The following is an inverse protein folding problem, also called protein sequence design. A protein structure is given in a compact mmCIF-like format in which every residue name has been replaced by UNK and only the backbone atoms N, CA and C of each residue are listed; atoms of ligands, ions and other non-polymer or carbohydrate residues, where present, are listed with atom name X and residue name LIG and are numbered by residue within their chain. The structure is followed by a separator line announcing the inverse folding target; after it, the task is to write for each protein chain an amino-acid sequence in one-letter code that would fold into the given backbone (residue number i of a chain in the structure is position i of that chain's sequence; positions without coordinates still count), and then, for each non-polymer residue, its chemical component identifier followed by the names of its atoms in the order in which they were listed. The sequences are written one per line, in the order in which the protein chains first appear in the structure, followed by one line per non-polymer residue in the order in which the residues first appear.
data_IF_607929536856
#
_entry.id   IF_607929536856
#
_cell.length_a   1.000
_cell.length_b   1.000
_cell.length_c   1.000
_cell.angle_alpha   90.00
_cell.angle_beta   90.00
_cell.angle_gamma   90.00
#
_symmetry.space_group_name_H-M   'P 1'
#
loop_
_entity.id
_entity.type
_entity.pdbx_description
1 polymer ?
#
# COMPACT_ATOMS: atom_id res chain seq x y z
N UNK A 1 6.65 -14.18 -13.07
CA UNK A 1 7.51 -13.79 -12.06
C UNK A 1 7.07 -11.81 -11.92
N UNK A 2 6.50 -11.47 -13.40
CA UNK A 2 5.78 -10.03 -13.45
C UNK A 2 4.21 -9.68 -12.29
N UNK A 3 3.84 -10.43 -11.48
CA UNK A 3 2.53 -10.17 -10.86
C UNK A 3 2.70 -9.60 -9.77
N UNK A 4 3.34 -10.45 -8.79
CA UNK A 4 3.75 -9.42 -7.14
C UNK A 4 4.45 -8.53 -7.21
N UNK A 5 5.50 -8.51 -7.50
CA UNK A 5 6.47 -7.34 -8.30
C UNK A 5 5.68 -6.11 -8.34
N UNK A 6 4.37 -6.24 -9.47
CA UNK A 6 3.28 -5.43 -9.23
C UNK A 6 2.51 -5.03 -8.21
N UNK A 7 2.47 -5.65 -7.33
CA UNK A 7 1.50 -5.43 -6.20
C UNK A 7 1.85 -4.47 -4.72
N UNK A 8 3.73 -4.39 -4.85
CA UNK A 8 3.79 -4.08 -3.92
C UNK A 8 4.17 -2.44 -4.22
N UNK A 9 4.49 -2.16 -5.60
CA UNK A 9 4.71 -0.86 -6.06
C UNK A 9 3.60 -0.15 -5.92
N UNK A 10 2.36 -0.51 -5.93
CA UNK A 10 1.44 0.38 -5.50
C UNK A 10 0.74 0.79 -4.15
N UNK A 11 1.19 0.07 -3.05
CA UNK A 11 1.41 0.23 -1.49
C UNK A 11 2.55 1.30 -1.07
N UNK A 12 3.62 0.87 -2.21
CA UNK A 12 4.80 2.44 -1.61
C UNK A 12 4.29 3.80 -2.08
N UNK A 13 4.04 3.55 -3.76
CA UNK A 13 3.70 4.75 -4.38
C UNK A 13 2.47 5.68 -3.52
N UNK A 14 1.72 4.67 -2.83
CA UNK A 14 0.56 5.53 -1.95
C UNK A 14 1.54 6.51 -0.94
N UNK A 15 2.55 5.64 0.07
CA UNK A 15 3.05 6.13 0.83
C UNK A 15 3.79 6.90 0.44
N UNK A 16 4.72 7.21 -0.79
CA UNK A 16 5.82 8.31 -1.22
C UNK A 16 4.71 9.21 -1.10
N UNK A 17 3.55 9.33 -2.03
CA UNK A 17 3.17 10.43 -2.58
C UNK A 17 2.29 11.06 -1.09
N UNK A 18 1.92 10.20 -0.02
CA UNK A 18 1.42 10.63 1.05
C UNK A 18 2.71 11.44 1.72
N UNK A 19 3.66 11.10 2.19
CA UNK A 19 4.61 11.21 2.96
C UNK A 19 5.18 12.65 2.34
N UNK A 20 5.77 12.44 0.61
CA UNK A 20 6.12 13.87 -0.17
C UNK A 20 5.20 14.47 -0.28
N UNK A 21 3.54 14.65 0.03
CA UNK A 21 2.85 16.24 -0.09
C UNK A 21 3.04 16.40 1.32
N UNK A 22 3.20 15.65 2.36
CA UNK A 22 2.79 16.08 3.61
C UNK A 22 4.50 17.03 4.16
N UNK A 23 5.72 16.20 3.24
CA UNK A 23 6.66 17.20 3.15
C UNK A 23 6.81 18.35 2.59
N UNK A 24 6.40 18.24 1.18
CA UNK A 24 6.12 19.54 0.83
C UNK A 24 5.16 20.60 1.05
N UNK A 25 4.25 20.28 1.53
CA UNK A 25 3.52 20.99 2.22
C UNK A 25 4.30 21.81 3.61
N UNK A 26 5.17 20.94 4.64
CA UNK A 26 5.99 21.67 5.44
C UNK A 26 6.83 21.93 5.04
N UNK A 27 7.51 22.45 3.60
CA UNK A 27 8.60 22.96 3.17
C UNK A 27 7.96 24.44 2.53
N UNK A 28 6.90 24.56 1.89
CA UNK A 28 6.10 25.51 1.08
C UNK A 28 5.11 26.50 2.05
N UNK A 29 5.99 27.60 2.41
CA UNK A 29 5.62 28.73 2.97
C UNK A 29 3.80 29.22 2.55
N UNK A 30 3.91 29.38 0.98
CA UNK A 30 2.74 29.76 -0.13
C UNK A 30 1.59 28.60 0.73
N UNK A 31 1.54 27.55 0.81
CA UNK A 31 0.80 26.60 0.70
C UNK A 31 0.42 26.21 2.27
N UNK A 32 1.02 26.37 3.33
CA UNK A 32 1.28 26.62 4.79
C UNK A 32 0.01 27.62 4.98
N UNK A 33 0.26 29.28 4.09
CA UNK A 33 -0.17 30.17 4.61
C UNK A 33 -1.75 29.81 3.92
N UNK A 34 -2.38 29.47 2.90
CA UNK A 34 -3.60 28.96 2.34
C UNK A 34 -3.89 27.72 3.56
N UNK A 35 -3.67 26.70 3.49
CA UNK A 35 -4.25 25.48 4.35
C UNK A 35 -4.52 25.45 5.70
N UNK A 36 -3.81 26.59 6.26
CA UNK A 36 -3.86 26.30 7.92
C UNK A 36 -4.88 27.70 8.12
N UNK A 37 -5.53 28.20 7.60
CA UNK A 37 -6.84 29.27 7.62
C UNK A 37 -7.50 28.30 6.99
N UNK A 38 -7.85 27.76 6.33
CA UNK A 38 -9.03 26.79 5.86
C UNK A 38 -8.94 26.15 7.02
N UNK A 39 -8.22 25.09 7.75
CA UNK A 39 -8.50 24.00 8.65
C UNK A 39 -9.01 25.42 10.02
N UNK A 40 -8.35 26.12 10.00
CA UNK A 40 -8.58 26.88 11.46
C UNK A 40 -10.16 27.25 11.41
N UNK A 41 -10.58 28.22 10.19
CA UNK A 41 -11.85 28.42 10.32
C UNK A 41 -13.10 27.10 10.23
N UNK A 42 -12.83 25.75 9.97
CA UNK A 42 -13.61 24.93 9.79
C UNK A 42 -13.28 24.32 11.24
N UNK A 43 -12.43 24.44 12.15
CA UNK A 43 -12.56 23.62 13.34
C UNK A 43 -13.22 24.31 14.45
N UNK A 44 -12.92 25.80 14.38
CA UNK A 44 -13.02 26.71 15.69
C UNK A 44 -14.12 27.82 15.11
N UNK A 45 -15.52 27.62 15.42
CA UNK A 45 -16.49 28.62 15.35
C UNK A 45 -16.64 29.88 15.22
N UNK A 46 -15.87 30.29 16.61
CA UNK A 46 -15.18 31.12 17.08
C UNK A 46 -14.44 32.19 16.52
N UNK A 47 -13.58 31.34 15.58
CA UNK A 47 -12.57 32.11 15.12
C UNK A 47 -12.29 32.26 13.63
N UNK A 48 -12.08 33.52 13.41
CA UNK A 48 -12.01 33.52 11.77
C UNK A 48 -10.48 34.25 10.88
N UNK A 49 -9.59 32.98 10.86
CA UNK A 49 -8.76 33.79 10.08
C UNK A 49 -8.42 34.39 8.26
N UNK A 50 -8.98 35.45 8.10
CA UNK A 50 -8.85 36.43 7.16
C UNK A 50 -7.79 36.28 6.50
N UNK A 51 -6.45 36.01 7.06
CA UNK A 51 -4.95 36.25 6.15
C UNK A 51 -4.37 35.90 7.08
N UNK A 52 -3.27 34.79 5.96
CA UNK A 52 -2.50 34.57 6.62
C UNK A 52 -0.49 34.28 6.10
N UNK A 53 -0.03 35.38 6.11
CA UNK A 53 1.54 35.41 5.24
C UNK A 53 2.59 34.55 6.51
N UNK A 54 3.32 33.78 5.79
CA UNK A 54 4.56 33.30 6.61
C UNK A 54 5.56 33.96 5.24
N UNK A 55 6.56 34.92 6.28
CA UNK A 55 8.04 34.99 4.75
C UNK A 55 8.69 33.62 4.29
N UNK A 56 9.31 33.10 5.62
CA UNK A 56 9.87 31.93 5.52
C UNK A 56 9.39 30.84 6.50
N UNK A 57 9.92 29.60 6.20
CA UNK A 57 9.02 28.35 6.60
C UNK A 57 10.52 27.68 6.36
N UNK A 58 10.84 26.81 7.74
CA UNK A 58 11.77 26.03 7.65
C UNK A 58 11.86 24.46 8.00
N UNK A 59 11.71 23.35 7.58
CA UNK A 59 11.38 22.20 8.15
C UNK A 59 13.24 22.08 8.81
N UNK A 60 13.17 21.87 10.17
CA UNK A 60 14.73 21.27 10.89
C UNK A 60 14.05 19.81 11.14
N UNK A 61 15.06 18.63 10.61
CA UNK A 61 14.67 17.30 10.89
C UNK A 61 15.19 17.40 12.35
N UNK A 62 14.80 16.31 12.92
CA UNK A 62 13.61 15.20 12.85
C UNK A 62 11.84 16.25 12.92
N UNK A 63 12.21 17.51 13.90
CA UNK A 63 10.87 17.46 14.29
C UNK A 63 10.47 19.14 14.88
N UNK A 64 11.49 19.81 13.91
CA UNK A 64 10.76 21.38 14.46
C UNK A 64 10.78 21.99 12.91
N UNK A 65 9.31 22.80 13.22
CA UNK A 65 9.23 23.35 12.25
C UNK A 65 9.09 24.94 12.63
N UNK A 66 10.04 25.51 11.76
CA UNK A 66 10.46 26.85 12.38
C UNK A 66 9.71 27.96 11.06
N UNK A 67 8.76 28.57 11.81
CA UNK A 67 7.70 30.21 10.97
C UNK A 67 8.56 30.87 11.41
N UNK A 68 9.29 32.01 10.60
CA UNK A 68 9.25 33.44 10.78
C UNK A 68 8.03 34.36 9.92
N UNK A 69 8.59 35.33 10.24
CA UNK A 69 7.86 37.00 9.69
C UNK A 69 6.73 36.58 9.61
N UNK A 70 5.94 35.87 10.46
CA UNK A 70 4.30 35.98 10.37
C UNK A 70 3.49 37.01 10.82
N UNK A 71 2.36 37.16 9.60
CA UNK A 71 1.51 38.27 9.82
C UNK A 71 0.42 36.82 9.79
N UNK A 72 -0.45 37.13 10.59
CA UNK A 72 -1.81 37.18 10.94
C UNK A 72 -2.61 37.80 11.07
N UNK A 73 -4.16 38.08 10.30
CA UNK A 73 -5.00 38.96 10.46
C UNK A 73 -6.15 37.86 10.51
N UNK A 74 -6.94 38.25 11.85
CA UNK A 74 -7.82 36.93 12.02
C UNK A 74 -8.60 37.82 13.30
N UNK A 75 -9.86 37.28 13.12
CA UNK A 75 -10.98 37.68 14.18
C UNK A 75 -11.60 36.71 15.25
N UNK A 76 -11.94 36.93 16.14
CA UNK A 76 -12.48 36.34 17.31
C UNK A 76 -13.92 36.78 17.74
N UNK A 77 -15.10 36.01 17.65
CA UNK A 77 -16.35 36.55 17.91
C UNK A 77 -17.03 37.76 17.66
N UNK A 78 -16.45 38.12 16.12
CA UNK A 78 -16.19 39.27 15.38
C UNK A 78 -15.36 40.20 15.55
N UNK A 79 -14.20 40.25 16.94
CA UNK A 79 -13.25 41.50 17.03
C UNK A 79 -12.00 40.92 16.43
N UNK A 80 -11.71 41.87 15.51
CA UNK A 80 -10.32 41.76 14.88
C UNK A 80 -9.23 41.76 15.72
N UNK A 81 -7.98 40.49 15.30
CA UNK A 81 -6.65 40.22 15.95
C UNK A 81 -5.73 40.41 14.88
N UNK A 82 -4.95 41.78 15.13
CA UNK A 82 -3.83 41.51 14.15
C UNK A 82 -2.56 40.83 14.97
N UNK A 83 -1.61 40.09 14.32
CA UNK A 83 -0.38 39.33 14.38
C UNK A 83 0.74 39.85 13.46
N UNK A 84 1.63 40.71 13.84
CA UNK A 84 2.87 41.29 13.25
C UNK A 84 4.10 40.61 13.94
N UNK A 85 4.60 40.06 12.70
CA UNK A 85 5.93 40.27 13.00
C UNK A 85 6.24 38.66 13.93
N UNK A 86 5.33 37.75 14.15
CA UNK A 86 5.80 36.83 15.48
C UNK A 86 6.64 35.69 14.85
N UNK A 87 7.56 35.23 15.60
CA UNK A 87 8.10 33.55 15.07
C UNK A 87 7.38 32.85 16.01
N UNK A 88 7.32 31.87 15.08
CA UNK A 88 6.47 30.53 15.87
C UNK A 88 7.77 29.23 15.81
N UNK A 89 7.85 28.28 16.71
CA UNK A 89 8.44 27.11 16.76
C UNK A 89 7.79 26.06 17.06
N UNK A 90 7.08 25.25 15.82
CA UNK A 90 6.29 24.11 16.04
C UNK A 90 7.03 22.86 16.74
N UNK A 91 6.64 22.57 17.69
CA UNK A 91 7.77 21.14 18.42
C UNK A 91 6.77 19.90 17.73
N UNK A 92 7.31 19.04 16.99
CA UNK A 92 6.47 17.87 15.88
C UNK A 92 6.62 16.76 16.31
N UNK A 93 7.23 16.78 17.71
CA UNK A 93 7.88 15.90 18.76
C UNK A 93 6.60 14.67 19.10
N UNK A 94 5.49 15.29 18.71
CA UNK A 94 4.12 14.88 19.17
C UNK A 94 3.20 14.79 18.20
N UNK A 95 3.45 14.37 16.78
CA UNK A 95 2.19 14.43 16.20
C UNK A 95 1.18 13.26 16.00
N UNK A 96 0.31 13.77 16.46
CA UNK A 96 -0.82 12.37 15.82
C UNK A 96 -2.16 13.13 15.56
N UNK A 97 -3.03 12.17 14.94
CA UNK A 97 -4.25 12.56 14.05
C UNK A 97 -5.13 11.52 13.85
N UNK A 98 -6.32 12.30 12.78
CA UNK A 98 -7.11 10.86 12.01
C UNK A 98 -6.69 11.55 10.44
N UNK A 99 -7.07 10.49 9.57
CA UNK A 99 -7.60 11.58 8.19
C UNK A 99 -8.30 10.36 7.73
N UNK A 100 -9.17 10.92 6.63
CA UNK A 100 -10.37 10.53 5.68
C UNK A 100 -10.19 10.93 4.39
N UNK A 101 -10.14 9.63 3.25
CA UNK A 101 -10.10 10.44 2.18
C UNK A 101 -11.17 9.31 1.08
N UNK A 102 -11.77 10.45 0.47
CA UNK A 102 -13.01 9.67 0.32
C UNK A 102 -12.61 8.76 -1.18
N UNK A 103 -11.57 9.00 -1.62
CA UNK A 103 -10.85 7.99 -3.37
C UNK A 103 -9.36 8.80 -3.26
N UNK A 104 -8.51 7.88 -3.36
CA UNK A 104 -7.03 8.18 -3.94
C UNK A 104 -7.12 7.33 -5.35
N UNK A 105 -6.25 7.62 -5.98
CA UNK A 105 -5.99 6.95 -7.12
C UNK A 105 -4.32 7.12 -7.40
N UNK A 106 -3.33 6.46 -7.75
CA UNK A 106 -2.26 6.13 -7.96
C UNK A 106 -1.84 5.26 -9.17
N UNK A 107 -1.66 5.58 -10.63
CA UNK A 107 -1.55 4.49 -11.54
C UNK A 107 -2.80 3.95 -12.28
N UNK A 108 -2.85 3.00 -11.89
CA UNK A 108 -4.04 1.75 -12.27
C UNK A 108 -4.40 1.50 -10.72
N UNK A 109 -3.87 2.27 -9.72
CA UNK A 109 -4.28 1.65 -8.58
C UNK A 109 -5.68 2.60 -7.67
N UNK A 110 -6.85 2.20 -7.15
CA UNK A 110 -7.71 2.83 -7.19
C UNK A 110 -8.51 2.02 -5.56
N UNK A 111 -8.21 3.36 -4.35
CA UNK A 111 -8.87 3.18 -3.18
C UNK A 111 -9.94 3.97 -2.93
N UNK A 112 -10.16 3.65 -1.60
CA UNK A 112 -12.13 4.12 -1.75
C UNK A 112 -12.15 4.29 -0.45
N UNK A 113 -13.06 5.01 0.36
CA UNK A 113 -12.75 5.40 1.95
C UNK A 113 -11.46 5.32 3.01
N UNK A 114 -10.70 5.71 2.40
CA UNK A 114 -9.33 5.37 3.11
C UNK A 114 -9.01 6.16 4.53
N UNK A 115 -8.95 5.62 5.39
CA UNK A 115 -8.93 5.77 6.85
C UNK A 115 -7.31 5.52 7.46
N UNK A 116 -7.41 6.55 8.39
CA UNK A 116 -6.04 6.22 8.73
C UNK A 116 -6.09 6.94 10.30
N UNK A 117 -5.20 6.23 11.29
CA UNK A 117 -4.70 7.19 12.40
C UNK A 117 -2.89 7.02 12.17
N UNK A 118 -2.84 8.64 12.88
CA UNK A 118 -1.28 8.83 12.36
C UNK A 118 -0.63 9.55 13.76
N UNK A 119 0.29 8.68 14.18
CA UNK A 119 1.12 9.24 15.13
C UNK A 119 2.17 8.88 15.20
N UNK A 120 3.35 10.41 15.63
CA UNK A 120 4.72 10.18 15.49
C UNK A 120 5.02 10.20 16.85
N UNK A 121 6.38 9.50 17.35
CA UNK A 121 6.74 9.03 18.77
C UNK A 121 8.38 9.23 18.83
N UNK A 122 8.96 10.33 18.60
CA UNK A 122 10.67 10.49 18.07
C UNK A 122 10.40 10.36 17.23
N UNK A 123 11.75 9.93 16.55
CA UNK A 123 12.28 9.29 15.13
C UNK A 123 10.94 8.26 14.98
N UNK A 124 10.24 7.53 15.33
CA UNK A 124 8.96 6.74 14.55
C UNK A 124 7.85 7.53 14.31
N UNK A 125 7.33 7.06 13.18
CA UNK A 125 6.15 7.73 12.61
C UNK A 125 4.83 6.35 12.07
N UNK A 126 3.81 6.54 12.52
CA UNK A 126 3.21 5.22 12.90
C UNK A 126 2.00 5.64 11.86
N UNK A 127 1.59 4.79 10.96
CA UNK A 127 -0.16 5.03 10.27
C UNK A 127 -0.72 3.39 10.78
N UNK A 128 -1.58 3.64 11.91
CA UNK A 128 -2.46 2.38 12.51
C UNK A 128 -3.09 3.00 13.02
N UNK A 129 -4.70 2.04 13.12
CA UNK A 129 -4.92 1.52 11.71
C UNK A 129 -4.83 2.49 10.77
N UNK A 130 -4.49 1.63 9.34
CA UNK A 130 -4.91 2.29 8.02
C UNK A 130 -6.17 1.29 7.55
N UNK A 131 -7.21 1.78 7.01
CA UNK A 131 -8.27 0.70 6.00
C UNK A 131 -8.62 1.74 4.92
N UNK A 132 -9.36 0.89 4.07
CA UNK A 132 -9.97 0.96 2.33
C UNK A 132 -10.51 -0.21 2.27
N UNK A 133 -11.35 0.39 1.08
CA UNK A 133 -11.70 0.01 0.10
C UNK A 133 -11.19 -0.41 -1.25
N UNK A 134 -10.91 -2.10 -1.55
CA UNK A 134 -9.87 -1.56 -2.75
C UNK A 134 -10.68 -3.01 -3.29
N UNK A 135 -10.41 -2.82 -4.98
CA UNK A 135 -11.41 -3.52 -5.79
C UNK A 135 -11.97 -4.58 -5.39
N UNK A 136 -13.12 -3.89 -4.67
CA UNK A 136 -14.41 -4.79 -4.03
C UNK A 136 -14.19 -5.41 -3.12
N UNK A 137 -12.64 -5.22 -2.61
CA UNK A 137 -12.49 -5.89 -1.04
C UNK A 137 -12.10 -4.96 -0.39
N UNK A 138 -11.67 -5.22 1.27
CA UNK A 138 -11.14 -4.40 1.63
C UNK A 138 -9.26 -5.11 2.16
N UNK A 139 -8.92 -3.33 2.65
CA UNK A 139 -7.87 -3.55 2.98
C UNK A 139 -7.40 -2.85 4.52
N UNK A 140 -6.80 -3.59 5.34
CA UNK A 140 -6.33 -2.57 6.81
C UNK A 140 -4.56 -3.10 6.75
N UNK A 141 -4.13 -2.32 7.20
CA UNK A 141 -2.76 -1.59 7.20
C UNK A 141 -2.33 -1.22 8.51
N UNK A 142 -0.73 -1.48 8.86
CA UNK A 142 -0.34 -0.84 9.65
C UNK A 142 1.49 -0.44 9.04
N UNK A 143 1.88 0.79 8.65
CA UNK A 143 2.58 1.39 8.53
C UNK A 143 3.58 2.03 9.12
N UNK A 144 5.06 1.20 9.38
CA UNK A 144 6.08 2.26 10.17
C UNK A 144 6.84 2.41 9.68
N UNK A 145 7.29 4.10 9.88
CA UNK A 145 8.55 4.79 9.32
C UNK A 145 9.27 5.22 10.70
N UNK A 146 10.77 4.83 10.04
CA UNK A 146 11.88 5.39 11.64
C UNK A 146 12.67 6.39 10.61
N UNK A 147 12.89 7.45 11.26
CA UNK A 147 13.39 8.81 10.71
C UNK A 147 14.83 8.38 11.32
N UNK A 148 15.48 7.70 10.89
CA UNK A 148 17.19 7.10 11.28
C UNK A 148 17.87 7.27 10.30
N UNK A 149 19.25 6.44 10.16
CA UNK A 149 20.16 6.47 8.92
C UNK A 149 19.03 5.12 8.17
N UNK A 150 19.36 5.29 6.44
CA UNK A 150 18.77 5.08 5.78
C UNK A 150 16.99 4.76 5.95
N UNK A 151 16.30 5.32 6.55
CA UNK A 151 14.69 5.63 6.99
C UNK A 151 14.42 4.34 6.72
N UNK A 152 14.13 3.14 7.59
CA UNK A 152 13.75 2.34 7.31
C UNK A 152 12.36 2.04 7.67
N UNK A 153 11.48 1.00 7.24
CA UNK A 153 9.70 1.27 6.88
C UNK A 153 9.74 -0.39 6.49
N UNK A 154 8.62 -0.23 7.30
CA UNK A 154 7.66 -1.74 7.73
C UNK A 154 6.21 -1.43 7.24
N UNK A 155 5.53 -2.50 6.56
CA UNK A 155 3.94 -2.45 6.05
C UNK A 155 3.66 -3.80 6.78
N UNK A 156 2.53 -4.05 7.60
CA UNK A 156 1.95 -5.05 7.82
C UNK A 156 0.46 -5.02 7.33
N UNK A 157 0.18 -5.42 5.86
CA UNK A 157 -1.10 -5.46 5.28
C UNK A 157 -1.83 -6.64 5.18
N UNK A 158 -3.27 -6.36 5.41
CA UNK A 158 -4.39 -7.30 5.23
C UNK A 158 -5.11 -7.35 4.44
N UNK A 159 -5.48 -8.07 3.26
CA UNK A 159 -6.84 -7.86 2.41
C UNK A 159 -7.66 -8.82 2.61
N UNK A 160 -8.77 -8.49 3.00
CA UNK A 160 -10.03 -9.81 2.41
C UNK A 160 -10.43 -8.98 1.03
N UNK A 161 -11.52 -10.43 0.61
CA UNK A 161 -12.05 -10.38 -0.17
C UNK A 161 -11.98 -9.84 -1.69
N UNK A 162 -10.69 -9.34 -2.22
CA UNK A 162 -10.08 -8.76 -3.16
C UNK A 162 -10.52 -9.65 -4.53
N UNK A 163 -11.48 -9.14 -5.03
CA UNK A 163 -12.12 -9.26 -6.47
C UNK A 163 -10.91 -9.32 -7.65
N UNK A 164 -10.25 -10.93 -8.32
CA UNK A 164 -9.18 -11.30 -8.68
C UNK A 164 -9.81 -10.27 -10.15
N UNK A 165 -11.11 -10.41 -11.11
CA UNK A 165 -11.52 -9.51 -12.36
C UNK A 165 -10.93 -8.36 -11.62
N UNK A 166 -11.27 -7.18 -10.81
CA UNK A 166 -11.23 -5.98 -10.84
C UNK A 166 -9.45 -6.02 -11.41
N UNK A 167 -8.59 -6.85 -10.42
CA UNK A 167 -6.84 -6.92 -10.55
C UNK A 167 -6.49 -6.87 -12.28
N UNK A 168 -7.58 -7.18 -12.84
CA UNK A 168 -7.01 -7.24 -14.54
C UNK A 168 -6.27 -5.77 -14.89
N UNK A 169 -7.39 -5.15 -14.14
CA UNK A 169 -6.96 -3.28 -14.25
C UNK A 169 -5.11 -3.33 -14.33
N UNK A 170 -4.77 -4.14 -13.05
CA UNK A 170 -3.56 -3.85 -12.63
C UNK A 170 -2.34 -4.57 -13.65
N UNK A 171 -2.67 -5.90 -13.84
CA UNK A 171 -1.74 -6.53 -14.18
C UNK A 171 -2.57 -7.84 -15.15
N UNK A 172 -3.29 -7.77 -16.31
CA UNK A 172 -4.24 -8.76 -17.49
C UNK A 172 -3.95 -9.72 -17.54
N UNK A 173 -1.96 -9.58 -17.86
CA UNK A 173 -1.41 -10.80 -17.96
C UNK A 173 -1.33 -11.87 -16.70
N UNK A 174 -1.88 -11.70 -15.51
CA UNK A 174 -1.98 -12.39 -14.38
C UNK A 174 -3.26 -12.78 -13.90
N UNK A 175 -3.76 -11.49 -13.95
CA UNK A 175 -5.25 -11.80 -13.01
C UNK A 175 -6.15 -12.34 -13.85
N UNK A 176 -6.32 -12.12 -15.50
CA UNK A 176 -7.09 -12.53 -16.72
C UNK A 176 -7.34 -13.97 -16.53
N UNK A 177 -6.25 -14.73 -15.90
CA UNK A 177 -6.24 -16.24 -16.02
C UNK A 177 -6.58 -16.74 -14.37
N UNK A 178 -7.49 -15.88 -13.65
CA UNK A 178 -8.31 -16.06 -12.48
C UNK A 178 -9.43 -15.68 -12.00
N UNK A 179 -10.18 -15.93 -11.57
CA UNK A 179 -11.40 -15.55 -11.06
C UNK A 179 -11.83 -16.14 -9.58
N UNK A 180 -13.02 -15.27 -8.57
CA UNK A 180 -13.22 -15.43 -7.42
C UNK A 180 -12.68 -14.36 -6.79
N UNK A 181 -12.60 -14.43 -5.18
CA UNK A 181 -12.13 -13.56 -4.43
C UNK A 181 -10.29 -13.53 -4.10
N UNK A 182 -9.69 -12.90 -3.71
CA UNK A 182 -8.80 -13.30 -2.68
C UNK A 182 -8.42 -12.63 -1.19
N UNK A 183 -7.86 -13.05 -0.58
CA UNK A 183 -7.50 -12.61 0.78
C UNK A 183 -5.92 -12.65 0.96
N UNK A 184 -5.37 -11.42 1.56
CA UNK A 184 -3.94 -11.29 1.92
C UNK A 184 -3.27 -11.15 2.84
N UNK A 185 -2.15 -11.50 3.81
CA UNK A 185 -1.65 -11.46 4.79
C UNK A 185 0.03 -10.85 4.23
N UNK A 186 0.36 -9.87 4.37
CA UNK A 186 1.67 -9.62 3.76
C UNK A 186 2.58 -8.66 5.05
N UNK A 187 4.01 -8.88 5.04
CA UNK A 187 5.16 -7.99 5.96
C UNK A 187 6.10 -7.80 4.90
N UNK A 188 6.08 -6.08 4.75
CA UNK A 188 7.20 -5.65 4.02
C UNK A 188 8.05 -5.00 4.52
N UNK A 189 9.67 -5.05 4.73
CA UNK A 189 10.28 -4.38 5.27
C UNK A 189 11.34 -3.49 4.44
N UNK A 190 11.65 -2.40 4.57
CA UNK A 190 12.89 -1.74 3.90
C UNK A 190 13.09 -0.27 4.50
N UNK A 191 13.86 0.36 3.46
CA UNK A 191 14.64 1.34 3.60
C UNK A 191 14.42 2.37 2.82
N UNK A 192 14.52 3.51 2.99
CA UNK A 192 15.19 3.98 1.54
C UNK A 192 15.47 3.71 0.07
N UNK A 193 16.56 3.04 0.48
CA UNK A 193 17.26 1.99 -0.70
C UNK A 193 16.10 1.14 -1.39
N UNK A 194 14.93 1.02 -0.67
CA UNK A 194 14.50 -0.26 -1.51
C UNK A 194 13.62 -1.49 -0.59
N UNK A 195 13.47 -2.09 -0.88
CA UNK A 195 12.64 -3.41 0.06
C UNK A 195 13.83 -4.63 0.29
N UNK A 196 13.76 -4.49 1.57
CA UNK A 196 14.86 -5.59 2.11
C UNK A 196 14.11 -6.92 1.87
N UNK A 197 12.59 -7.45 2.98
CA UNK A 197 12.24 -7.83 3.24
C UNK A 197 10.61 -8.05 2.39
N UNK A 198 10.50 -9.19 2.47
CA UNK A 198 8.93 -9.63 2.24
C UNK A 198 8.64 -11.06 2.31
N UNK A 199 7.39 -11.06 3.21
CA UNK A 199 6.73 -12.18 3.26
C UNK A 199 5.41 -12.28 3.53
N UNK A 200 4.72 -13.28 3.54
CA UNK A 200 2.92 -13.51 3.79
C UNK A 200 2.53 -14.39 3.06
N UNK A 201 1.59 -14.21 2.67
CA UNK A 201 0.21 -15.44 2.25
C UNK A 201 -0.44 -14.73 1.72
N UNK A 202 -1.15 -14.99 0.22
CA UNK A 202 -2.41 -14.85 -0.58
C UNK A 202 -3.05 -16.12 -0.38
N UNK A 203 -4.97 -15.74 -0.25
CA UNK A 203 -5.26 -17.04 -0.34
C UNK A 203 -6.65 -17.18 -1.03
N UNK A 204 -7.26 -17.48 -2.21
CA UNK A 204 -8.87 -17.80 -1.89
C UNK A 204 -9.68 -18.48 -0.96
N UNK A 205 -10.57 -17.71 -1.08
CA UNK A 205 -11.88 -18.66 -0.16
C UNK A 205 -12.29 -19.28 -1.40
N UNK A 206 -13.25 -19.98 -0.50
CA UNK A 206 -14.00 -21.01 -1.64
C UNK A 206 -14.23 -20.59 -2.81
N UNK A 207 -14.41 -21.12 -4.13
CA UNK A 207 -15.15 -20.86 -4.96
C UNK A 207 -13.91 -19.71 -5.98
N UNK A 208 -12.47 -20.24 -5.59
CA UNK A 208 -11.49 -20.05 -6.28
C UNK A 208 -12.00 -20.39 -7.90
N UNK A 209 -11.19 -19.82 -9.12
CA UNK A 209 -10.96 -20.88 -10.69
C UNK A 209 -10.06 -19.98 -10.99
N UNK A 210 -9.26 -21.32 -11.94
CA UNK A 210 -8.05 -20.75 -12.62
C UNK A 210 -7.92 -21.28 -13.77
N UNK A 211 -7.84 -20.83 -14.95
CA UNK A 211 -7.53 -21.42 -16.54
C UNK A 211 -6.65 -22.55 -16.04
N UNK A 212 -7.33 -23.32 -17.16
CA UNK A 212 -6.73 -24.83 -16.76
C UNK A 212 -5.50 -24.54 -17.69
N UNK A 213 -4.99 -23.89 -18.64
CA UNK A 213 -3.87 -24.04 -19.34
C UNK A 213 -2.42 -23.30 -18.44
N UNK A 214 -2.80 -23.21 -17.28
CA UNK A 214 -1.68 -22.77 -16.20
C UNK A 214 -1.40 -24.17 -15.76
N UNK A 215 -1.95 -25.19 -15.77
CA UNK A 215 -1.59 -26.74 -15.38
C UNK A 215 -1.33 -27.62 -16.13
N UNK A 216 -0.97 -26.68 -17.47
CA UNK A 216 -0.39 -27.29 -18.66
C UNK A 216 1.31 -27.70 -18.27
N UNK A 217 1.87 -27.24 -18.10
CA UNK A 217 3.36 -28.05 -17.69
C UNK A 217 3.28 -28.94 -16.71
N UNK A 218 2.36 -29.13 -15.96
CA UNK A 218 1.93 -30.30 -14.95
C UNK A 218 1.46 -31.33 -15.24
N UNK A 219 0.91 -31.64 -16.77
CA UNK A 219 -0.12 -32.44 -17.21
C UNK A 219 0.57 -33.61 -17.58
N UNK A 220 1.97 -33.08 -17.50
CA UNK A 220 2.76 -35.01 -18.17
C UNK A 220 3.27 -35.48 -17.04
N UNK A 221 3.06 -35.16 -15.74
CA UNK A 221 3.53 -36.26 -14.19
C UNK A 221 1.89 -36.45 -13.99
N UNK A 222 0.71 -36.32 -14.41
CA UNK A 222 -0.34 -36.40 -14.13
C UNK A 222 -0.68 -38.28 -14.75
N UNK A 223 -0.56 -39.15 -14.18
CA UNK A 223 -1.03 -40.65 -14.75
C UNK A 223 -2.24 -40.03 -16.35
N UNK A 224 -2.35 -41.54 -17.02
CA UNK A 224 -3.64 -41.24 -18.01
C UNK A 224 -4.85 -41.73 -17.11
N UNK A 225 -5.67 -40.96 -17.19
CA UNK A 225 -6.69 -40.84 -16.24
C UNK A 225 -7.87 -39.93 -16.78
N UNK A 226 -9.00 -40.74 -16.49
CA UNK A 226 -10.74 -39.61 -16.73
C UNK A 226 -10.28 -38.44 -16.63
N UNK A 227 -9.84 -38.06 -15.64
CA UNK A 227 -9.60 -36.71 -14.74
C UNK A 227 -8.45 -35.84 -15.49
N UNK A 228 -7.49 -36.81 -16.14
CA UNK A 228 -6.31 -36.19 -17.34
C UNK A 228 -7.27 -35.77 -18.24
N UNK A 229 -7.76 -36.78 -18.97
CA UNK A 229 -8.96 -36.28 -20.10
C UNK A 229 -9.39 -35.05 -19.96
N UNK A 230 -10.22 -35.11 -18.85
CA UNK A 230 -11.04 -33.77 -19.04
C UNK A 230 -10.60 -32.40 -18.52
N UNK A 231 -9.28 -32.34 -18.02
CA UNK A 231 -8.31 -31.30 -17.73
C UNK A 231 -7.62 -31.08 -19.25
N UNK A 232 -7.51 -32.01 -20.05
CA UNK A 232 -6.77 -31.86 -21.34
C UNK A 232 -8.04 -31.10 -22.45
N UNK A 233 -9.18 -31.43 -22.67
CA UNK A 233 -10.87 -30.44 -22.58
C UNK A 233 -10.58 -29.89 -22.15
N UNK A 234 -10.29 -28.87 -21.12
CA UNK A 234 -10.42 -27.86 -20.42
C UNK A 234 -9.56 -27.15 -20.62
N UNK A 235 -8.45 -27.17 -20.91
CA UNK A 235 -7.53 -26.73 -21.79
C UNK A 235 -7.41 -26.17 -23.12
N UNK A 236 -7.69 -27.00 -23.63
CA UNK A 236 -7.96 -26.77 -25.40
C UNK A 236 -9.44 -25.38 -25.32
N UNK A 237 -10.28 -25.84 -24.42
CA UNK A 237 -12.00 -24.92 -24.52
C UNK A 237 -11.18 -23.91 -23.69
N UNK A 238 -10.09 -23.44 -23.33
CA UNK A 238 -9.48 -22.12 -22.08
C UNK A 238 -10.78 -21.81 -21.04
N UNK A 239 -11.17 -23.66 -20.67
CA UNK A 239 -12.42 -23.39 -19.70
C UNK A 239 -11.48 -22.93 -17.97
N UNK A 240 -11.97 -23.14 -17.23
CA UNK A 240 -11.61 -22.48 -15.68
C UNK A 240 -11.52 -24.11 -14.48
N UNK A 241 -10.59 -24.31 -13.88
CA UNK A 241 -10.65 -25.22 -13.15
C UNK A 241 -10.98 -24.65 -11.57
N UNK A 242 -12.19 -24.98 -10.54
CA UNK A 242 -12.65 -24.66 -9.54
C UNK A 242 -11.59 -25.98 -8.71
N UNK A 243 -11.04 -24.59 -7.65
CA UNK A 243 -9.98 -24.75 -6.62
C UNK A 243 -10.84 -24.36 -5.27
N UNK A 244 -10.93 -25.53 -4.15
CA UNK A 244 -11.30 -25.65 -2.42
C UNK A 244 -10.05 -24.64 -2.24
N UNK A 245 -8.75 -24.94 -2.56
CA UNK A 245 -7.65 -23.45 -1.88
C UNK A 245 -6.88 -23.96 -3.03
N UNK A 246 -6.45 -22.24 -3.02
CA UNK A 246 -5.39 -21.63 -3.59
C UNK A 246 -4.21 -20.71 -3.11
N UNK A 247 -3.44 -21.39 -2.41
CA UNK A 247 -2.38 -20.44 -1.51
C UNK A 247 -1.36 -20.51 -1.96
N UNK A 248 -1.01 -18.98 -1.84
CA UNK A 248 0.67 -18.56 -2.31
C UNK A 248 1.37 -17.74 -1.57
N UNK A 249 2.49 -18.63 -0.91
CA UNK A 249 2.59 -17.89 0.14
C UNK A 249 4.62 -17.36 -0.61
N UNK A 250 5.02 -16.58 0.27
CA UNK A 250 6.00 -15.81 -0.41
C UNK A 250 7.01 -15.42 0.72
N UNK A 251 8.50 -16.07 0.72
CA UNK A 251 9.04 -15.51 2.00
C UNK A 251 10.76 -15.28 0.98
N UNK A 252 10.96 -14.20 1.64
CA UNK A 252 12.97 -14.02 1.04
C UNK A 252 13.82 -14.44 2.48
N UNK A 253 14.23 -14.85 2.01
CA UNK A 253 15.33 -15.55 3.39
C UNK A 253 16.74 -14.92 2.54
N UNK A 254 17.11 -14.09 1.82
CA UNK A 254 18.51 -13.86 1.40
C UNK A 254 17.42 -12.11 0.69
N UNK A 255 18.45 -11.12 0.45
CA UNK A 255 18.51 -9.94 -0.45
C UNK A 255 18.35 -10.15 -1.96
N UNK A 256 18.99 -11.75 -1.96
CA UNK A 256 18.96 -12.05 -3.27
C UNK A 256 17.98 -13.04 -4.16
N UNK A 257 17.29 -13.55 -2.68
CA UNK A 257 16.47 -14.99 -2.88
C UNK A 257 14.99 -14.80 -2.08
N UNK A 258 13.92 -15.24 -3.65
CA UNK A 258 13.02 -15.06 -3.23
C UNK A 258 12.38 -16.69 -3.31
N UNK A 259 11.65 -16.75 -2.29
CA UNK A 259 11.34 -18.38 -2.31
C UNK A 259 9.37 -17.83 -2.65
N UNK A 260 9.24 -18.82 -2.92
CA UNK A 260 7.80 -19.07 -3.35
C UNK A 260 6.87 -20.17 -3.62
N UNK A 261 5.54 -20.58 -2.87
CA UNK A 261 5.21 -21.82 -2.66
C UNK A 261 3.39 -21.68 -3.17
N UNK A 262 3.27 -22.40 -3.80
CA UNK A 262 1.60 -22.25 -4.71
C UNK A 262 1.39 -23.83 -4.31
N UNK A 263 0.59 -24.07 -3.42
CA UNK A 263 -0.57 -24.77 -2.85
C UNK A 263 -1.95 -24.96 -3.63
N UNK A 264 -2.05 -25.77 -4.27
CA UNK A 264 -3.66 -25.73 -5.74
C UNK A 264 -4.42 -27.02 -5.12
N UNK A 265 -5.66 -26.85 -4.78
CA UNK A 265 -6.28 -28.34 -4.61
C UNK A 265 -7.59 -27.94 -5.07
N UNK A 266 -8.61 -28.92 -6.01
CA UNK A 266 -9.69 -29.31 -6.85
C UNK A 266 -9.82 -30.47 -6.31
N UNK A 267 -10.93 -31.06 -5.22
CA UNK A 267 -11.26 -32.22 -5.03
C UNK A 267 -12.40 -33.08 -6.58
N UNK A 268 -12.52 -32.03 -7.10
CA UNK A 268 -13.60 -32.38 -8.61
C UNK A 268 -12.36 -32.93 -9.37
N UNK A 269 -11.26 -32.13 -9.85
CA UNK A 269 -10.12 -32.94 -10.30
C UNK A 269 -9.02 -33.92 -10.27
N UNK A 270 -9.11 -34.34 -8.52
CA UNK A 270 -8.45 -35.08 -7.70
C UNK A 270 -6.91 -34.01 -8.09
N UNK A 271 -6.73 -32.75 -8.07
CA UNK A 271 -5.89 -32.18 -7.82
C UNK A 271 -5.08 -31.65 -6.44
N UNK A 272 -4.23 -32.31 -6.11
CA UNK A 272 -3.28 -31.62 -4.81
C UNK A 272 -1.91 -31.51 -5.13
N UNK A 273 -1.40 -30.15 -5.42
CA UNK A 273 -0.28 -29.71 -5.81
C UNK A 273 0.25 -28.71 -5.55
N UNK A 274 1.82 -28.98 -4.96
CA UNK A 274 2.37 -28.19 -4.47
C UNK A 274 3.61 -27.62 -5.56
N UNK A 275 3.74 -26.37 -5.61
CA UNK A 275 5.03 -26.20 -5.98
C UNK A 275 5.87 -25.05 -5.58
N UNK A 276 7.32 -25.59 -5.55
CA UNK A 276 8.30 -24.59 -4.58
C UNK A 276 8.83 -23.71 -5.78
N UNK A 277 8.65 -22.42 -6.22
CA UNK A 277 9.97 -21.81 -7.13
C UNK A 277 11.17 -21.02 -6.03
N UNK A 278 12.17 -21.05 -6.14
CA UNK A 278 13.59 -20.43 -5.60
C UNK A 278 13.66 -19.73 -6.99
N UNK A 279 13.48 -18.21 -6.58
CA UNK A 279 13.71 -17.08 -7.49
C UNK A 279 15.31 -16.33 -7.18
N UNK A 280 16.19 -16.29 -7.87
CA UNK A 280 17.80 -15.81 -7.74
C UNK A 280 17.30 -14.19 -8.21
N UNK A 281 17.13 -13.05 -7.57
CA UNK A 281 17.01 -11.62 -8.10
C UNK A 281 18.62 -11.10 -7.85
N UNK A 282 18.95 -10.84 -9.34
CA UNK A 282 20.01 -10.44 -9.84
C UNK A 282 20.18 -8.91 -8.93
N UNK A 283 21.49 -9.18 -8.12
CA UNK A 283 21.56 -6.99 -7.69
C UNK A 283 19.74 -7.01 -6.63
N UNK A 284 19.64 -8.15 -5.87
CA UNK A 284 19.15 -8.07 -4.87
C UNK A 284 17.58 -7.73 -4.56
N UNK A 285 16.87 -7.55 -3.92
CA UNK A 285 15.39 -6.95 -3.36
C UNK A 285 15.39 -5.35 -3.75
N UNK A 286 16.63 -4.75 -3.56
CA UNK A 286 16.28 -3.47 -3.61
C UNK A 286 16.69 -2.93 -5.08
N UNK A 287 16.80 -3.99 -6.28
CA UNK A 287 16.44 -3.72 -7.26
C UNK A 287 15.15 -4.37 -8.01
N UNK A 288 15.11 -4.89 -7.13
CA UNK A 288 13.34 -5.24 -7.89
C UNK A 288 12.24 -4.01 -8.06
N UNK A 289 13.22 -3.30 -6.96
CA UNK A 289 12.21 -1.91 -7.04
C UNK A 289 12.78 -0.79 -8.76
N UNK A 290 13.91 -0.86 -8.82
CA UNK A 290 14.70 -0.17 -10.04
C UNK A 290 14.36 -0.87 -11.34
N UNK A 291 14.00 -1.80 -11.19
CA UNK A 291 12.80 -3.20 -12.42
C UNK A 291 11.82 -2.25 -12.94
N UNK A 292 11.67 -1.22 -12.49
CA UNK A 292 10.19 -0.52 -12.31
C UNK A 292 10.17 1.12 -12.44
#
# INVERSE_FOLDING_TARGET
MNALKKILIVLFGLIIVSAGSAFWILNSSGLTSRIVPFLINRQFKDIKINGLSIAQQRFIFPDRLELKDIKMKASRSGEPVVIEDADVEIDLSALSGSFFVSQGQYSNYKATDIKGVFNKSGLKFTIAPLTAKLYGGTIAAEIVLAYSKDFPYSINLKAKEIGMLELEEINQAVFSNMKGKADADLHIVGTAGGITNVSGSVWSPKNAQIKAVLLKPLLDYIPQSTQKKELDLLIKEQGNIPLETAVLKIENYEDEKLATRVDLKSEKFNLDIGVKLDLNIEGGMKNLMSLF
#
